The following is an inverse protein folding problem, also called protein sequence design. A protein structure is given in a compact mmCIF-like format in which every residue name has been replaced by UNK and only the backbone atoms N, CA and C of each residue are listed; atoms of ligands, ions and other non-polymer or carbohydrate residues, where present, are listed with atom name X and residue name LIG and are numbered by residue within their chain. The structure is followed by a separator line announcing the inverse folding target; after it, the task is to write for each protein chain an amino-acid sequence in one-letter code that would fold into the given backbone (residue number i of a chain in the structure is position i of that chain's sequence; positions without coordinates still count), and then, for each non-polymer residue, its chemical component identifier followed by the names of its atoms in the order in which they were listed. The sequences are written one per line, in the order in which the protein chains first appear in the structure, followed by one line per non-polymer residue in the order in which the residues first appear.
data_IF_696256100738
#
_entry.id   IF_696256100738
#
_cell.length_a   1.000
_cell.length_b   1.000
_cell.length_c   1.000
_cell.angle_alpha   90.00
_cell.angle_beta   90.00
_cell.angle_gamma   90.00
#
_symmetry.space_group_name_H-M   'P 1'
#
loop_
_entity.id
_entity.type
_entity.pdbx_description
1 polymer ?
#
# COMPACT_ATOMS: atom_id res chain seq x y z
N UNK A 1 -11.05 49.96 47.11
CA UNK A 1 -11.74 49.00 46.85
C UNK A 1 -10.97 48.33 45.52
N UNK A 2 -10.93 49.52 44.52
CA UNK A 2 -10.38 48.96 43.45
C UNK A 2 -9.74 48.15 43.59
N UNK A 3 -8.45 47.96 43.91
CA UNK A 3 -7.28 47.83 43.70
C UNK A 3 -7.16 45.53 43.61
N UNK A 4 -7.90 45.37 44.50
CA UNK A 4 -8.00 43.39 44.78
C UNK A 4 -9.24 43.73 43.57
N UNK A 5 -9.89 44.05 42.79
CA UNK A 5 -10.98 43.69 41.67
C UNK A 5 -10.18 43.89 40.45
N UNK A 6 -8.72 44.54 40.53
CA UNK A 6 -8.20 44.75 39.27
C UNK A 6 -7.18 43.52 39.40
N UNK A 7 -6.90 42.77 40.38
CA UNK A 7 -6.03 41.56 40.58
C UNK A 7 -7.21 40.37 40.04
N UNK A 8 -8.22 40.22 40.85
CA UNK A 8 -9.14 38.86 40.40
C UNK A 8 -9.36 39.40 38.56
N UNK A 9 -9.20 40.24 38.64
CA UNK A 9 -10.11 40.17 36.83
C UNK A 9 -8.72 39.98 36.02
N UNK A 10 -7.69 40.39 36.32
CA UNK A 10 -6.37 39.50 35.62
C UNK A 10 -6.15 38.17 35.94
N UNK A 11 -5.92 37.75 37.12
CA UNK A 11 -6.09 36.42 37.37
C UNK A 11 -7.28 35.20 37.07
N UNK A 12 -8.31 36.00 36.72
CA UNK A 12 -9.43 35.03 35.77
C UNK A 12 -9.12 35.12 33.99
N UNK A 13 -8.91 36.48 34.23
CA UNK A 13 -8.38 36.50 32.14
C UNK A 13 -7.42 35.09 31.95
N UNK A 14 -6.08 35.36 32.66
CA UNK A 14 -5.15 34.80 32.57
C UNK A 14 -5.34 32.93 33.06
N UNK A 15 -6.25 32.30 33.74
CA UNK A 15 -6.88 31.06 33.87
C UNK A 15 -7.73 30.99 32.67
N UNK A 16 -8.46 31.54 32.04
CA UNK A 16 -9.33 31.73 31.09
C UNK A 16 -8.41 30.84 29.70
N UNK A 17 -7.53 31.96 29.39
CA UNK A 17 -6.36 32.11 28.67
C UNK A 17 -5.61 30.65 28.55
N UNK A 18 -5.29 30.34 29.65
CA UNK A 18 -4.51 28.67 29.85
C UNK A 18 -5.32 27.71 29.44
N UNK A 19 -6.40 27.69 30.27
CA UNK A 19 -7.70 26.44 29.47
C UNK A 19 -7.88 26.75 28.21
N UNK A 20 -7.98 27.32 27.50
CA UNK A 20 -7.98 27.69 25.73
C UNK A 20 -6.55 27.23 25.39
N UNK A 21 -5.49 27.53 25.72
CA UNK A 21 -4.37 26.99 25.29
C UNK A 21 -4.38 25.59 25.13
N UNK A 22 -4.70 25.13 26.73
CA UNK A 22 -4.41 23.47 27.08
C UNK A 22 -6.17 22.73 26.10
N UNK A 23 -6.90 23.32 25.90
CA UNK A 23 -7.86 23.01 25.35
C UNK A 23 -7.89 22.72 23.56
N UNK A 24 -7.19 23.81 23.54
CA UNK A 24 -6.46 23.42 21.64
C UNK A 24 -5.32 22.76 21.71
N UNK A 25 -4.49 22.23 22.37
CA UNK A 25 -3.44 21.40 22.64
C UNK A 25 -3.92 20.30 22.54
N UNK A 26 -4.76 19.88 23.46
CA UNK A 26 -5.71 18.64 23.52
C UNK A 26 -6.06 17.89 22.60
N UNK A 27 -7.14 18.81 21.76
CA UNK A 27 -7.55 18.75 20.58
C UNK A 27 -6.68 18.31 19.54
N UNK A 28 -5.64 19.18 19.22
CA UNK A 28 -4.70 18.71 18.36
C UNK A 28 -3.74 17.87 18.34
N UNK A 29 -3.09 17.27 19.69
CA UNK A 29 -2.66 16.24 19.69
C UNK A 29 -3.74 15.16 20.66
N UNK A 30 -4.53 14.30 20.11
CA UNK A 30 -4.87 13.17 20.92
C UNK A 30 -4.07 12.36 21.59
N UNK A 31 -4.12 12.11 22.72
CA UNK A 31 -3.71 11.29 23.69
C UNK A 31 -3.59 9.45 23.29
N UNK A 32 -2.27 9.03 22.72
CA UNK A 32 -2.06 8.33 22.24
C UNK A 32 -2.66 7.17 23.72
N UNK A 33 -3.49 5.73 23.69
CA UNK A 33 -4.13 5.29 24.48
C UNK A 33 -2.68 4.94 25.27
N UNK A 34 -3.47 4.86 26.94
CA UNK A 34 -2.86 4.42 27.96
C UNK A 34 -2.15 3.05 27.57
N UNK A 35 -2.94 2.19 27.03
CA UNK A 35 -2.96 0.97 27.00
C UNK A 35 -3.39 0.53 26.13
N UNK A 36 -2.95 -0.47 25.16
CA UNK A 36 -3.28 -1.08 23.97
C UNK A 36 -3.64 -2.14 23.99
N UNK A 37 -4.78 -2.41 23.09
CA UNK A 37 -5.84 -4.03 23.12
C UNK A 37 -5.28 -4.42 21.85
N UNK A 38 -5.60 -6.02 21.73
CA UNK A 38 -5.18 -6.72 20.33
C UNK A 38 -6.40 -6.51 19.59
N UNK A 39 -6.43 -6.40 18.43
CA UNK A 39 -8.11 -5.98 18.07
C UNK A 39 -8.13 -7.70 17.17
N UNK A 40 -7.29 -8.42 17.21
CA UNK A 40 -7.20 -9.33 16.23
C UNK A 40 -5.80 -10.19 15.93
N UNK A 41 -6.23 -11.06 15.04
CA UNK A 41 -4.80 -11.58 14.18
C UNK A 41 -5.00 -11.92 12.77
N UNK A 42 -3.55 -11.73 11.85
CA UNK A 42 -3.79 -11.67 10.60
C UNK A 42 -4.21 -13.18 9.68
N UNK A 43 -5.67 -13.18 9.44
CA UNK A 43 -6.06 -14.17 8.94
C UNK A 43 -5.24 -14.98 7.70
N UNK A 44 -4.78 -13.41 6.52
CA UNK A 44 -4.37 -14.18 5.31
C UNK A 44 -3.26 -13.03 4.97
N UNK A 45 -2.09 -13.47 4.17
CA UNK A 45 -1.55 -12.42 3.76
C UNK A 45 -1.50 -12.65 2.22
N UNK A 46 -1.85 -11.49 1.22
CA UNK A 46 -1.77 -11.78 -0.18
C UNK A 46 -0.97 -10.38 -0.86
N UNK A 47 0.17 -11.15 -1.62
CA UNK A 47 0.58 -9.84 -2.47
C UNK A 47 -0.31 -10.03 -3.97
N UNK A 48 0.21 -8.77 -4.73
CA UNK A 48 -0.32 -8.61 -5.62
C UNK A 48 0.55 -8.35 -6.81
N UNK A 49 2.14 -8.89 -6.85
CA UNK A 49 3.13 -8.51 -7.66
C UNK A 49 2.86 -7.61 -9.22
N UNK A 50 1.15 -8.46 -10.18
CA UNK A 50 0.96 -7.73 -11.19
C UNK A 50 -0.06 -7.11 -10.95
N UNK A 51 0.06 -6.21 -11.73
CA UNK A 51 -1.60 -4.92 -11.52
C UNK A 51 -2.50 -5.71 -11.91
N UNK A 52 -3.47 -5.62 -11.28
CA UNK A 52 -4.63 -6.16 -11.79
C UNK A 52 -5.07 -8.02 -11.95
N UNK A 53 -3.60 -8.21 -12.04
CA UNK A 53 -3.39 -9.93 -11.90
C UNK A 53 -4.32 -11.09 -10.49
N UNK A 54 -4.06 -11.93 -10.53
CA UNK A 54 -4.27 -12.90 -9.79
C UNK A 54 -3.05 -12.46 -7.96
N UNK A 55 -3.57 -12.67 -7.09
CA UNK A 55 -2.82 -12.23 -5.57
C UNK A 55 -2.13 -13.83 -5.31
N UNK A 56 -0.80 -13.27 -4.72
CA UNK A 56 0.06 -14.80 -4.22
C UNK A 56 0.06 -14.76 -2.59
N UNK A 57 -1.02 -15.89 -2.57
CA UNK A 57 -1.29 -16.32 -0.77
C UNK A 57 0.55 -16.60 -0.14
N UNK A 58 0.94 -15.82 0.72
CA UNK A 58 2.14 -16.17 1.59
C UNK A 58 2.04 -16.48 3.48
N UNK A 59 2.91 -17.15 3.81
CA UNK A 59 2.92 -17.12 4.97
C UNK A 59 3.80 -15.80 5.81
N UNK A 60 4.62 -15.30 5.46
CA UNK A 60 5.28 -13.97 5.77
C UNK A 60 5.67 -12.72 4.80
N UNK A 61 5.55 -12.12 5.09
CA UNK A 61 6.29 -10.56 4.20
C UNK A 61 6.31 -9.42 5.01
N UNK A 62 7.69 -8.76 4.47
CA UNK A 62 8.28 -7.49 5.11
C UNK A 62 7.11 -6.27 4.25
N UNK A 63 6.88 -5.75 5.76
CA UNK A 63 6.24 -4.23 5.21
C UNK A 63 7.29 -3.23 4.88
N UNK A 64 6.80 -2.77 3.65
CA UNK A 64 7.95 -1.57 3.05
C UNK A 64 7.44 -0.38 3.28
N UNK A 65 7.56 0.86 2.72
CA UNK A 65 7.34 1.89 2.63
C UNK A 65 6.16 2.07 1.45
N UNK A 66 6.20 0.72 0.20
CA UNK A 66 5.32 1.22 -1.03
C UNK A 66 4.56 0.09 -0.72
N UNK A 67 4.43 -0.88 -0.06
CA UNK A 67 3.58 -2.14 0.04
C UNK A 67 3.95 -3.39 0.89
N UNK A 68 4.02 -4.61 0.81
CA UNK A 68 4.48 -5.79 1.32
C UNK A 68 4.98 -6.30 -0.12
N UNK A 69 6.05 -6.82 0.77
CA UNK A 69 7.37 -8.01 -0.30
C UNK A 69 8.16 -9.35 0.36
N UNK A 70 8.72 -9.91 -0.43
CA UNK A 70 8.63 -11.44 -0.24
C UNK A 70 9.82 -11.52 -0.83
N UNK A 71 10.89 -12.13 -0.63
CA UNK A 71 12.32 -12.22 -1.34
C UNK A 71 12.34 -10.70 -2.64
N UNK A 72 12.41 -11.12 -3.42
CA UNK A 72 12.39 -10.18 -4.98
C UNK A 72 11.07 -9.76 -5.61
N UNK A 73 10.30 -10.47 -4.85
CA UNK A 73 8.42 -9.68 -5.46
C UNK A 73 7.79 -8.28 -4.38
N UNK A 74 7.69 -7.62 -5.22
CA UNK A 74 7.13 -6.39 -3.89
C UNK A 74 5.33 -6.35 -4.63
N UNK A 75 4.94 -5.96 -4.23
CA UNK A 75 3.44 -5.68 -4.07
C UNK A 75 3.21 -4.31 -5.33
N UNK A 76 2.44 -4.81 -6.30
CA UNK A 76 2.18 -4.18 -7.55
C UNK A 76 3.76 -3.56 -8.01
N UNK A 77 4.69 -4.51 -8.09
CA UNK A 77 5.70 -4.09 -8.77
C UNK A 77 5.84 -4.40 -10.35
N UNK A 78 5.03 -4.82 -10.87
CA UNK A 78 4.70 -5.16 -12.69
C UNK A 78 2.90 -4.78 -13.06
N UNK A 79 3.24 -4.23 -14.08
CA UNK A 79 1.87 -3.98 -15.03
C UNK A 79 2.07 -4.44 -16.53
N UNK A 80 1.01 -5.03 -16.41
CA UNK A 80 0.93 -5.42 -17.71
C UNK A 80 0.63 -4.39 -18.94
N UNK A 81 0.92 -4.09 -20.00
CA UNK A 81 1.08 -3.45 -20.91
C UNK A 81 0.79 -3.49 -22.77
N UNK A 82 0.43 -2.99 -23.12
CA UNK A 82 0.07 -3.72 -24.61
C UNK A 82 0.68 -2.93 -26.01
N UNK A 83 0.92 -3.27 -27.22
CA UNK A 83 1.96 -2.86 -27.89
C UNK A 83 1.29 -2.20 -28.81
N UNK A 84 -0.23 -2.34 -28.61
CA UNK A 84 -0.63 -1.09 -29.73
C UNK A 84 -0.88 0.24 -29.55
N UNK A 85 -0.65 1.13 -30.28
CA UNK A 85 -0.48 2.75 -30.28
C UNK A 85 -1.36 3.07 -29.54
N UNK A 86 -2.41 2.77 -29.91
CA UNK A 86 -3.82 2.97 -29.25
C UNK A 86 -4.04 2.99 -27.60
N UNK A 87 -3.09 4.29 -26.43
CA UNK A 87 -3.83 4.44 -25.90
C UNK A 87 -3.47 4.17 -24.72
N UNK A 88 -2.88 4.31 -23.86
CA UNK A 88 -2.17 4.03 -22.13
C UNK A 88 -4.14 4.43 -21.78
N UNK A 89 -5.30 3.32 -21.89
CA UNK A 89 -6.19 3.80 -20.75
C UNK A 89 -6.04 3.63 -19.31
N UNK A 90 -6.25 4.46 -18.64
CA UNK A 90 -5.99 4.45 -17.42
C UNK A 90 -6.84 3.36 -16.56
N UNK A 91 -7.49 2.65 -17.07
CA UNK A 91 -8.41 1.36 -17.05
C UNK A 91 -8.42 0.48 -17.87
N UNK A 92 -6.76 -0.23 -18.11
CA UNK A 92 -6.81 -1.31 -19.18
C UNK A 92 -7.29 -2.53 -18.33
N UNK A 93 -8.43 -3.05 -19.35
CA UNK A 93 -9.49 -3.59 -18.42
C UNK A 93 -8.99 -5.16 -18.76
N UNK A 94 -8.67 -6.00 -17.79
CA UNK A 94 -8.08 -7.51 -18.09
C UNK A 94 -9.50 -7.93 -18.31
N UNK A 95 -10.41 -7.64 -18.80
CA UNK A 95 -11.55 -8.67 -18.66
C UNK A 95 -11.71 -9.37 -19.48
N UNK A 96 -10.85 -9.78 -20.09
CA UNK A 96 -10.84 -11.10 -20.72
C UNK A 96 -9.59 -11.78 -20.28
N UNK A 97 -8.62 -11.47 -19.83
CA UNK A 97 -6.96 -11.68 -19.83
C UNK A 97 -7.09 -12.11 -18.38
N UNK A 98 -7.02 -13.76 -17.76
CA UNK A 98 -6.45 -13.95 -16.63
C UNK A 98 -5.40 -14.44 -16.36
N UNK A 99 -4.19 -13.20 -16.41
CA UNK A 99 -2.83 -13.49 -15.64
C UNK A 99 -2.30 -13.92 -14.01
N UNK A 100 -1.69 -14.37 -14.27
CA UNK A 100 -1.17 -14.78 -12.79
C UNK A 100 0.25 -15.44 -13.33
N UNK A 101 1.10 -14.60 -12.08
CA UNK A 101 2.75 -14.34 -11.47
C UNK A 101 2.49 -15.92 -10.70
N UNK A 102 3.71 -16.90 -10.66
CA UNK A 102 4.15 -17.28 -9.76
C UNK A 102 6.03 -17.10 -10.11
N UNK A 103 6.23 -17.02 -8.93
CA UNK A 103 7.69 -16.99 -8.59
C UNK A 103 8.06 -17.85 -8.04
N UNK A 104 8.99 -18.71 -8.82
CA UNK A 104 9.96 -20.11 -7.71
C UNK A 104 11.58 -19.03 -7.71
N UNK A 105 12.05 -18.68 -6.56
CA UNK A 105 13.51 -18.24 -6.65
C UNK A 105 13.51 -16.95 -7.58
N UNK A 106 14.24 -17.12 -8.50
CA UNK A 106 14.29 -15.94 -9.61
C UNK A 106 13.28 -15.65 -11.17
N UNK A 107 13.04 -17.02 -11.21
CA UNK A 107 12.30 -17.44 -12.44
C UNK A 107 10.58 -16.90 -11.81
N UNK A 108 10.22 -16.61 -12.72
CA UNK A 108 8.75 -15.83 -12.88
C UNK A 108 8.34 -16.65 -13.81
N UNK A 109 6.89 -17.32 -13.84
CA UNK A 109 5.76 -17.98 -14.89
C UNK A 109 4.84 -16.96 -14.67
N UNK A 110 4.69 -16.06 -15.62
CA UNK A 110 3.69 -15.98 -16.27
C UNK A 110 2.67 -16.83 -17.01
N UNK A 111 1.11 -16.42 -16.34
CA UNK A 111 0.25 -17.80 -17.23
C UNK A 111 -1.00 -16.68 -17.44
N UNK A 112 -0.88 -16.46 -18.66
CA UNK A 112 -2.21 -15.60 -19.41
C UNK A 112 -3.50 -16.88 -20.15
N UNK A 113 -4.28 -16.33 -19.71
CA UNK A 113 -5.54 -17.56 -20.01
C UNK A 113 -6.52 -16.27 -21.05
N UNK A 114 -6.78 -16.63 -22.22
CA UNK A 114 -7.92 -15.73 -22.74
C UNK A 114 -8.75 -16.44 -24.05
N UNK A 115 -9.85 -16.69 -23.89
CA UNK A 115 -10.58 -17.49 -24.55
C UNK A 115 -10.30 -18.99 -24.69
N UNK A 116 -9.97 -19.05 -23.80
CA UNK A 116 -9.72 -20.76 -23.20
C UNK A 116 -8.27 -21.45 -24.25
N UNK A 117 -7.53 -20.42 -24.67
CA UNK A 117 -6.17 -20.94 -24.50
C UNK A 117 -5.29 -20.11 -23.45
N UNK A 118 -4.13 -20.95 -23.20
CA UNK A 118 -3.15 -20.35 -22.59
C UNK A 118 -2.31 -20.71 -22.76
N UNK A 119 -1.53 -19.12 -22.38
CA UNK A 119 0.16 -19.19 -22.50
C UNK A 119 0.80 -18.96 -21.18
N UNK A 120 2.31 -19.48 -21.36
CA UNK A 120 2.78 -19.41 -20.54
C UNK A 120 4.76 -19.02 -20.91
N UNK A 121 4.67 -17.82 -20.24
CA UNK A 121 6.00 -17.67 -20.59
C UNK A 121 6.49 -17.13 -19.15
N UNK A 122 7.90 -17.97 -19.07
CA UNK A 122 8.91 -18.18 -18.15
C UNK A 122 10.35 -16.96 -18.84
N UNK A 123 10.59 -16.43 -17.29
CA UNK A 123 11.98 -15.36 -17.43
C UNK A 123 12.27 -15.45 -16.36
N UNK A 124 13.22 -15.19 -16.36
CA UNK A 124 14.30 -14.80 -14.98
C UNK A 124 14.25 -13.29 -14.70
N UNK A 125 13.36 -13.05 -13.19
CA UNK A 125 13.10 -11.75 -12.77
C UNK A 125 14.38 -11.02 -12.79
N UNK A 126 15.72 -11.44 -12.47
CA UNK A 126 16.66 -10.19 -12.22
C UNK A 126 17.24 -10.01 -13.99
N UNK A 127 16.85 -10.46 -15.15
CA UNK A 127 16.64 -10.18 -16.64
C UNK A 127 15.85 -8.75 -16.53
N UNK A 128 15.05 -9.07 -15.98
CA UNK A 128 13.35 -7.91 -16.33
C UNK A 128 14.27 -6.89 -15.44
N UNK A 129 14.30 -7.05 -14.21
CA UNK A 129 14.39 -5.95 -13.10
C UNK A 129 16.08 -4.91 -13.53
N UNK A 130 17.21 -5.77 -14.32
CA UNK A 130 18.53 -5.01 -14.38
C UNK A 130 18.50 -4.82 -15.49
N UNK A 131 17.70 -5.07 -16.67
CA UNK A 131 18.20 -4.69 -18.20
C UNK A 131 16.51 -3.96 -18.64
N UNK A 132 15.91 -4.05 -18.07
CA UNK A 132 14.69 -3.25 -18.70
C UNK A 132 13.78 -3.80 -19.73
N UNK A 133 14.40 -5.21 -19.67
CA UNK A 133 13.50 -6.37 -20.28
C UNK A 133 12.23 -6.98 -20.61
N UNK A 134 11.37 -6.05 -22.40
CA UNK A 134 10.39 -6.49 -22.21
C UNK A 134 10.08 -7.60 -22.25
N UNK A 135 8.79 -8.84 -21.53
CA UNK A 135 8.32 -9.90 -22.13
C UNK A 135 7.42 -10.12 -23.21
N UNK A 136 7.37 -10.83 -24.32
CA UNK A 136 6.07 -10.42 -24.97
C UNK A 136 5.34 -11.47 -25.30
N UNK A 137 3.91 -12.12 -25.71
CA UNK A 137 3.13 -12.96 -25.44
C UNK A 137 2.85 -12.87 -26.92
N UNK A 138 2.93 -14.45 -27.47
CA UNK A 138 2.69 -14.19 -28.94
C UNK A 138 1.43 -14.48 -29.67
#
# INVERSE_FOLDING_TARGET
MGGRVVVWAVAGCAGAGALLVWWAWRRRYPETPWRWEDVGEVGELVIYPLRRGRGVKVTEAEATRYGLAVEEMEDMSFIATSHYPSMVRPKFDLGDFDVSLTLDGSMVTLRCRWEGEEEEVEFDLQDVIKRGKVVEFS
#
